data_IF_253722097624
#
_entry.id   IF_253722097624
#
_cell.length_a   1.000
_cell.length_b   1.000
_cell.length_c   1.000
_cell.angle_alpha   90.00
_cell.angle_beta   90.00
_cell.angle_gamma   90.00
#
_symmetry.space_group_name_H-M   'P 1'
#
loop_
_entity.id
_entity.type
_entity.pdbx_description
1 polymer ?
#
# COMPACT_ATOMS: atom_id res chain seq x y z
N UNK A 1 3.63 -18.82 25.53
CA UNK A 1 4.18 -19.49 26.31
C UNK A 1 5.19 -18.06 27.00
N UNK A 2 5.76 -16.98 26.23
CA UNK A 2 6.80 -16.36 26.78
C UNK A 2 6.63 -15.61 28.13
N UNK A 3 5.20 -14.77 27.32
CA UNK A 3 4.36 -14.14 28.03
C UNK A 3 4.10 -14.37 29.10
N UNK A 4 3.95 -15.85 29.34
CA UNK A 4 3.49 -16.32 30.76
C UNK A 4 4.86 -16.95 32.00
N UNK A 5 5.52 -16.62 31.39
CA UNK A 5 7.08 -17.20 32.27
C UNK A 5 7.86 -15.97 32.24
N UNK A 6 7.89 -15.59 34.19
CA UNK A 6 8.49 -14.78 34.99
C UNK A 6 9.91 -15.11 34.54
N UNK A 7 10.77 -15.61 33.37
CA UNK A 7 12.42 -15.49 33.49
C UNK A 7 12.30 -14.51 32.44
N UNK A 8 11.42 -14.28 31.68
CA UNK A 8 11.69 -13.70 30.17
C UNK A 8 11.04 -12.46 30.21
N UNK A 9 11.55 -11.00 29.58
CA UNK A 9 10.69 -10.44 29.06
C UNK A 9 11.17 -9.70 28.37
N UNK A 10 10.49 -8.64 27.62
CA UNK A 10 10.92 -7.70 26.13
C UNK A 10 10.38 -8.79 24.83
N UNK A 11 9.51 -9.56 25.10
CA UNK A 11 9.29 -9.93 24.19
C UNK A 11 8.33 -9.21 22.49
N UNK A 12 9.25 -9.34 21.35
CA UNK A 12 9.05 -8.93 20.67
C UNK A 12 8.63 -9.95 19.53
N UNK A 13 8.45 -9.93 18.08
CA UNK A 13 8.30 -10.26 16.79
C UNK A 13 8.86 -9.73 15.91
N UNK A 14 8.89 -9.96 14.76
CA UNK A 14 9.39 -9.37 13.99
C UNK A 14 8.21 -9.78 12.39
N UNK A 15 6.89 -10.41 12.99
CA UNK A 15 5.53 -10.46 12.11
C UNK A 15 4.62 -9.24 12.68
N UNK A 16 4.43 -8.20 11.81
CA UNK A 16 3.80 -7.59 12.11
C UNK A 16 2.42 -7.78 11.58
N UNK A 17 1.32 -7.04 12.17
CA UNK A 17 -0.59 -7.68 12.40
C UNK A 17 -0.92 -6.98 11.04
N UNK A 18 -1.76 -7.76 10.56
CA UNK A 18 -1.92 -7.81 9.02
C UNK A 18 -2.77 -5.94 9.07
N UNK A 19 -2.62 -5.77 7.28
CA UNK A 19 -3.12 -4.29 7.30
C UNK A 19 -4.08 -4.27 6.30
N UNK A 20 -5.10 -3.36 6.26
CA UNK A 20 -6.10 -3.14 5.16
C UNK A 20 -5.56 -2.63 4.04
N UNK A 21 -5.50 -3.55 2.73
CA UNK A 21 -5.06 -3.45 1.94
C UNK A 21 -6.89 -3.22 0.81
N UNK A 22 -6.36 -2.22 0.34
CA UNK A 22 -7.49 -1.72 -0.98
C UNK A 22 -6.76 -2.19 -2.50
N UNK A 23 -7.41 -3.38 -2.80
CA UNK A 23 -7.59 -4.56 -4.54
C UNK A 23 -8.59 -3.69 -4.93
N UNK A 24 -7.79 -3.14 -5.93
CA UNK A 24 -8.68 -2.90 -7.49
C UNK A 24 -8.88 -4.16 -8.28
N UNK A 25 -9.63 -4.71 -8.55
CA UNK A 25 -9.72 -5.43 -9.76
C UNK A 25 -10.17 -4.86 -11.49
N UNK A 26 -8.89 -4.80 -11.80
CA UNK A 26 -8.44 -4.06 -13.25
C UNK A 26 -9.20 -4.49 -14.12
N UNK A 27 -9.99 -3.47 -14.89
CA UNK A 27 -10.54 -4.41 -16.41
C UNK A 27 -9.56 -3.66 -17.23
N UNK A 28 -8.72 -4.36 -17.94
CA UNK A 28 -7.98 -4.16 -18.82
C UNK A 28 -8.21 -3.61 -19.92
N UNK A 29 -9.20 -4.70 -20.87
CA UNK A 29 -10.07 -4.00 -21.84
C UNK A 29 -10.96 -2.85 -22.03
N UNK A 30 -11.49 -2.29 -20.69
CA UNK A 30 -12.37 -1.24 -20.97
C UNK A 30 -11.35 0.20 -20.44
N UNK A 31 -10.43 -0.42 -19.51
CA UNK A 31 -9.05 1.05 -19.43
C UNK A 31 -8.50 1.14 -20.78
N UNK A 32 -8.17 0.23 -21.53
CA UNK A 32 -7.29 0.55 -22.80
C UNK A 32 -8.31 1.19 -23.85
N UNK A 33 -9.64 0.86 -23.90
CA UNK A 33 -10.45 1.40 -24.74
C UNK A 33 -10.46 2.91 -24.63
N UNK A 34 -10.83 3.10 -22.83
CA UNK A 34 -10.13 4.73 -22.95
C UNK A 34 -9.26 5.46 -22.73
N UNK A 35 -7.81 4.74 -23.36
CA UNK A 35 -6.64 4.84 -24.01
C UNK A 35 -6.03 5.16 -22.10
N UNK A 36 -6.74 4.38 -21.36
CA UNK A 36 -5.78 4.19 -20.22
C UNK A 36 -4.68 3.51 -19.78
N UNK A 37 -3.78 3.65 -18.76
CA UNK A 37 -2.67 2.61 -18.49
C UNK A 37 -2.81 2.05 -17.10
N UNK A 38 -2.22 1.11 -16.85
CA UNK A 38 -2.18 0.61 -15.23
C UNK A 38 -1.27 1.67 -14.39
N UNK A 39 -0.84 2.41 -15.11
CA UNK A 39 0.20 3.16 -14.19
C UNK A 39 -0.74 4.89 -14.17
N UNK A 40 -1.54 5.08 -15.10
CA UNK A 40 -2.76 6.29 -15.23
C UNK A 40 -3.39 5.74 -13.70
N UNK A 41 -4.31 4.82 -13.35
CA UNK A 41 -4.45 4.33 -12.53
C UNK A 41 -3.90 3.90 -11.14
N UNK A 42 -3.04 3.97 -11.20
CA UNK A 42 -2.11 3.60 -9.81
C UNK A 42 -1.57 5.18 -9.54
N UNK A 43 -1.50 6.57 -10.89
CA UNK A 43 -1.12 7.47 -10.22
C UNK A 43 -2.14 8.50 -9.45
N UNK A 44 -3.50 7.77 -10.23
CA UNK A 44 -4.49 8.45 -9.85
C UNK A 44 -4.96 8.11 -8.40
N UNK A 45 -4.84 7.18 -8.21
CA UNK A 45 -5.42 6.56 -6.68
C UNK A 45 -4.22 6.90 -5.99
N UNK A 46 -2.99 7.44 -6.21
CA UNK A 46 -2.67 7.69 -5.30
C UNK A 46 -2.72 8.96 -4.82
N UNK A 47 -3.12 10.30 -6.09
CA UNK A 47 -3.27 11.10 -5.91
C UNK A 47 -5.14 11.27 -4.71
N UNK A 48 -5.86 10.77 -5.20
CA UNK A 48 -7.39 10.55 -4.51
C UNK A 48 -7.44 9.83 -2.91
N UNK A 49 -5.56 9.49 -2.29
CA UNK A 49 -5.72 8.62 -1.42
C UNK A 49 -4.88 9.54 -0.36
N UNK A 50 -3.22 9.02 -0.47
CA UNK A 50 -2.16 9.45 0.22
C UNK A 50 -1.51 11.17 -0.52
N UNK A 51 -2.09 11.33 -1.75
CA UNK A 51 -1.26 12.57 -2.63
C UNK A 51 0.08 12.04 -2.62
N UNK A 52 1.03 13.06 -3.98
CA UNK A 52 1.86 12.76 -4.82
C UNK A 52 2.86 13.71 -3.81
N UNK A 53 4.42 13.63 -3.56
CA UNK A 53 5.07 14.40 -2.98
C UNK A 53 5.74 15.41 -4.21
N UNK A 54 5.54 16.41 -4.20
CA UNK A 54 6.15 17.47 -5.15
C UNK A 54 6.68 18.38 -4.94
N UNK A 55 6.88 18.10 -3.56
CA UNK A 55 8.30 18.91 -3.15
C UNK A 55 8.48 18.85 -1.92
N UNK A 56 9.13 20.00 -1.02
CA UNK A 56 9.21 20.42 0.44
C UNK A 56 9.64 21.59 0.52
N UNK A 57 9.07 22.24 2.03
CA UNK A 57 9.88 23.46 2.34
C UNK A 57 10.35 22.82 4.18
N UNK A 58 11.30 24.14 4.10
CA UNK A 58 12.15 24.42 5.35
C UNK A 58 11.49 25.31 6.34
N UNK A 59 10.99 24.80 7.83
CA UNK A 59 10.58 25.57 8.66
C UNK A 59 11.64 25.69 9.47
N UNK A 60 12.36 26.75 9.92
CA UNK A 60 13.62 26.35 10.75
C UNK A 60 14.30 25.04 10.31
N UNK A 61 14.09 24.17 10.99
CA UNK A 61 14.88 22.44 11.47
C UNK A 61 14.30 21.99 10.58
N UNK A 62 12.60 22.13 10.44
CA UNK A 62 11.74 20.87 10.04
C UNK A 62 11.43 20.91 8.52
N UNK A 63 11.72 19.97 8.26
CA UNK A 63 11.95 19.18 6.58
C UNK A 63 9.62 19.10 6.71
N UNK A 64 8.93 20.40 5.83
CA UNK A 64 7.54 19.84 5.59
C UNK A 64 7.31 19.21 3.82
N UNK A 65 6.86 18.00 3.94
CA UNK A 65 6.91 17.35 2.63
C UNK A 65 5.15 18.46 1.68
N UNK A 66 5.48 18.96 1.00
CA UNK A 66 3.91 19.33 -0.06
C UNK A 66 3.56 18.02 -0.69
N UNK A 67 2.34 17.71 -0.61
CA UNK A 67 1.43 16.92 -1.29
C UNK A 67 0.57 17.59 -2.03
N UNK A 68 0.44 16.81 -3.58
CA UNK A 68 -0.48 17.02 -4.31
C UNK A 68 -1.92 15.90 -4.19
N UNK A 69 -2.42 16.35 -4.09
CA UNK A 69 -3.86 15.51 -3.32
C UNK A 69 -5.24 16.01 -4.57
N UNK A 70 -6.10 14.93 -4.92
CA UNK A 70 -7.63 15.17 -5.72
C UNK A 70 -8.26 15.03 -4.56
N UNK A 71 -8.97 15.89 -4.40
CA UNK A 71 -10.56 16.34 -3.76
C UNK A 71 -11.54 16.19 -4.56
N UNK A 72 -12.86 15.86 -3.87
CA UNK A 72 -14.51 16.31 -4.24
C UNK A 72 -14.80 17.54 -4.83
N UNK A 73 -15.43 17.29 -5.01
CA UNK A 73 -16.22 19.23 -6.05
C UNK A 73 -15.99 20.25 -5.04
N UNK A 74 -16.37 19.64 -3.37
CA UNK A 74 -16.76 20.53 -2.23
C UNK A 74 -15.29 20.43 -1.37
N UNK A 75 -14.07 20.28 -2.14
CA UNK A 75 -13.12 20.13 -1.62
C UNK A 75 -12.59 19.52 -0.44
N UNK A 76 -13.74 18.37 -0.71
CA UNK A 76 -13.22 17.48 1.04
C UNK A 76 -12.55 16.17 0.10
N UNK A 77 -11.56 15.36 1.04
CA UNK A 77 -11.00 13.83 0.89
C UNK A 77 -12.02 12.90 0.08
N UNK A 78 -11.80 12.33 -1.04
CA UNK A 78 -12.41 11.36 -1.50
C UNK A 78 -12.81 10.05 -1.02
N UNK A 79 -14.19 9.87 -0.22
CA UNK A 79 -14.78 8.83 0.54
C UNK A 79 -14.86 7.64 -0.41
N UNK A 80 -15.34 7.63 -1.67
CA UNK A 80 -15.84 6.34 -2.38
C UNK A 80 -14.74 6.16 -3.30
N UNK A 81 -13.70 5.28 -3.23
CA UNK A 81 -12.63 5.70 -4.40
C UNK A 81 -13.53 5.12 -5.55
N UNK A 82 -14.63 4.59 -6.18
CA UNK A 82 -14.96 4.20 -7.26
C UNK A 82 -14.97 4.87 -7.88
N UNK A 83 -15.65 6.24 -6.83
CA UNK A 83 -15.80 7.55 -7.67
C UNK A 83 -14.40 8.64 -8.20
N UNK A 84 -13.26 8.11 -7.97
CA UNK A 84 -12.22 8.75 -8.05
C UNK A 84 -11.48 9.05 -9.51
N UNK A 85 -11.55 10.05 -9.65
CA UNK A 85 -11.21 10.46 -11.42
C UNK A 85 -10.08 9.95 -11.80
N UNK A 86 -9.88 9.30 -12.83
CA UNK A 86 -8.60 9.08 -13.26
C UNK A 86 -8.82 9.36 -14.19
N UNK A 87 -7.31 10.17 -14.45
CA UNK A 87 -7.00 11.00 -15.71
C UNK A 87 -5.74 10.07 -16.62
N UNK A 88 -5.92 10.37 -17.85
CA UNK A 88 -4.74 9.86 -18.59
C UNK A 88 -3.58 10.52 -18.51
N UNK A 89 -2.12 10.24 -18.42
CA UNK A 89 -1.18 10.66 -18.76
C UNK A 89 -0.84 10.88 -20.46
N UNK A 90 -1.35 10.55 -21.02
CA UNK A 90 -0.77 10.44 -22.66
C UNK A 90 -2.56 11.35 -23.03
N UNK A 91 -2.15 12.18 -23.86
CA UNK A 91 -3.50 12.85 -24.48
C UNK A 91 -4.41 12.31 -25.50
N UNK A 92 -5.83 12.14 -25.04
CA UNK A 92 -6.72 11.12 -26.21
C UNK A 92 -6.75 12.11 -27.01
N UNK A 93 -7.20 11.27 -28.68
CA UNK A 93 -7.48 11.98 -29.70
C UNK A 93 -8.90 11.99 -29.75
N UNK A 94 -9.47 10.93 -28.92
CA UNK A 94 -10.97 11.15 -28.88
C UNK A 94 -11.73 11.71 -28.13
N UNK A 95 -11.08 12.73 -27.08
CA UNK A 95 -11.72 14.08 -26.66
C UNK A 95 -11.87 15.07 -27.81
N UNK A 96 -11.21 15.01 -28.39
CA UNK A 96 -11.14 15.86 -29.47
C UNK A 96 -11.94 15.77 -30.95
N UNK A 97 -12.47 14.58 -31.41
CA UNK A 97 -12.99 13.25 -32.15
C UNK A 97 -14.60 13.93 -31.51
N UNK A 98 -14.95 14.56 -29.96
CA UNK A 98 -16.44 14.86 -29.45
C UNK A 98 -17.35 16.03 -30.19
N UNK A 99 -18.21 15.81 -30.65
CA UNK A 99 -19.25 16.42 -31.21
C UNK A 99 -19.17 17.99 -30.80
N UNK A 100 -18.95 17.95 -29.47
CA UNK A 100 -19.21 19.62 -29.31
C UNK A 100 -17.82 19.86 -29.46
N UNK A 101 -16.68 19.41 -29.52
CA UNK A 101 -15.23 20.21 -29.68
C UNK A 101 -15.40 20.09 -31.04
N UNK A 102 -15.93 19.51 -31.91
CA UNK A 102 -15.82 19.41 -33.53
C UNK A 102 -17.07 20.70 -33.96
N UNK A 103 -17.85 21.04 -33.09
CA UNK A 103 -18.55 22.35 -33.34
C UNK A 103 -17.93 23.64 -33.45
N UNK A 104 -17.09 23.71 -32.10
CA UNK A 104 -16.09 24.67 -30.74
C UNK A 104 -15.50 24.83 -32.29
N UNK A 105 -14.12 23.92 -33.16
CA UNK A 105 -13.53 23.90 -33.34
C UNK A 105 -13.84 24.70 -35.53
N UNK A 106 -15.13 23.82 -35.35
CA UNK A 106 -16.00 24.40 -36.71
C UNK A 106 -16.38 26.07 -36.63
N UNK A 107 -17.09 26.38 -35.68
CA UNK A 107 -16.76 27.50 -35.30
C UNK A 107 -16.12 28.85 -34.81
N UNK A 108 -14.84 28.32 -34.85
CA UNK A 108 -13.48 29.16 -34.20
C UNK A 108 -13.72 30.14 -32.92
N UNK A 109 -14.60 28.94 -32.25
CA UNK A 109 -15.02 29.17 -30.55
C UNK A 109 -14.11 28.19 -29.84
N UNK A 110 -12.80 27.65 -30.33
CA UNK A 110 -12.33 26.75 -29.08
C UNK A 110 -11.42 27.49 -28.76
N UNK A 111 -11.34 27.50 -27.06
CA UNK A 111 -10.20 28.00 -26.32
C UNK A 111 -9.27 27.07 -26.11
N UNK A 112 -7.75 27.47 -25.59
CA UNK A 112 -6.94 26.88 -24.93
C UNK A 112 -7.50 26.00 -24.24
N UNK A 113 -8.17 26.04 -23.16
CA UNK A 113 -8.92 25.50 -21.74
C UNK A 113 -9.84 24.57 -22.43
N UNK A 114 -10.64 25.02 -23.16
CA UNK A 114 -11.81 23.58 -23.79
C UNK A 114 -10.91 22.99 -24.84
N UNK A 115 -9.46 22.99 -25.41
CA UNK A 115 -8.42 22.02 -25.65
C UNK A 115 -8.31 21.24 -24.77
N UNK A 116 -7.29 21.55 -23.86
CA UNK A 116 -7.23 20.90 -22.38
C UNK A 116 -7.61 20.26 -21.45
N UNK A 117 -9.48 20.54 -21.66
CA UNK A 117 -10.34 20.14 -20.96
C UNK A 117 -10.75 18.65 -21.67
N UNK A 118 -10.48 18.49 -23.49
CA UNK A 118 -10.88 17.63 -23.86
C UNK A 118 -10.50 16.31 -24.22
N UNK A 119 -8.89 16.98 -24.35
CA UNK A 119 -7.43 15.89 -24.49
C UNK A 119 -7.01 15.52 -23.06
N UNK A 120 -7.33 16.16 -21.91
CA UNK A 120 -7.39 15.18 -20.42
C UNK A 120 -8.88 14.51 -20.16
N UNK A 121 -8.81 13.67 -20.74
CA UNK A 121 -10.42 13.09 -20.79
C UNK A 121 -10.20 12.12 -19.01
N UNK A 122 -10.92 12.49 -18.33
CA UNK A 122 -11.20 11.75 -17.18
C UNK A 122 -12.16 10.52 -17.38
N UNK A 123 -11.99 9.67 -16.42
CA UNK A 123 -12.83 8.17 -16.12
C UNK A 123 -13.02 8.20 -14.97
N UNK A 124 -14.42 7.87 -14.07
CA UNK A 124 -14.25 7.35 -12.63
C UNK A 124 -13.94 5.94 -12.86
N UNK A 125 -13.11 5.63 -11.52
CA UNK A 125 -12.12 4.33 -11.48
C UNK A 125 -13.26 3.05 -11.62
N UNK A 126 -14.49 3.15 -11.21
CA UNK A 126 -15.49 2.10 -11.60
C UNK A 126 -16.06 1.80 -12.95
N UNK A 127 -15.38 2.45 -14.15
CA UNK A 127 -15.82 2.23 -14.92
C UNK A 127 -14.48 1.24 -15.78
N UNK A 128 -13.59 1.15 -14.74
CA UNK A 128 -12.24 0.70 -15.49
C UNK A 128 -11.78 -1.08 -14.43
N UNK A 129 -12.85 -0.42 -13.32
CA UNK A 129 -12.65 -1.95 -12.30
C UNK A 129 -13.77 -3.09 -12.36
N UNK A 130 -13.75 -3.82 -11.82
CA UNK A 130 -14.52 -4.87 -12.32
C UNK A 130 -15.28 -5.17 -10.19
N UNK A 131 -14.70 -4.66 -9.66
CA UNK A 131 -14.35 -4.29 -8.16
C UNK A 131 -13.64 -3.75 -7.39
N UNK A 132 -14.13 -3.67 -6.18
CA UNK A 132 -13.27 -2.64 -5.31
C UNK A 132 -13.29 -3.60 -4.42
N UNK A 133 -12.52 -4.01 -3.57
CA UNK A 133 -12.41 -4.98 -2.25
C UNK A 133 -11.25 -4.77 -1.16
N UNK A 134 -11.57 -4.75 0.03
CA UNK A 134 -10.39 -4.62 1.27
C UNK A 134 -10.20 -5.91 1.65
N UNK A 135 -8.99 -6.37 1.48
CA UNK A 135 -7.97 -7.30 2.07
C UNK A 135 -7.10 -7.03 3.17
N UNK A 136 -6.99 -7.87 4.12
CA UNK A 136 -6.16 -7.92 5.37
C UNK A 136 -4.98 -8.59 4.67
N UNK A 137 -3.85 -8.25 4.35
CA UNK A 137 -2.47 -8.20 4.11
C UNK A 137 -1.16 -8.55 4.57
N UNK A 138 -0.28 -9.49 5.51
CA UNK A 138 0.56 -9.01 5.62
C UNK A 138 1.98 -7.99 5.13
N UNK A 139 2.02 -6.65 5.71
CA UNK A 139 3.22 -5.78 5.53
C UNK A 139 3.93 -6.12 4.81
N UNK A 140 4.59 -7.08 5.54
CA UNK A 140 6.24 -7.57 5.96
C UNK A 140 6.27 -9.17 6.15
N UNK A 141 6.82 -9.81 4.95
CA UNK A 141 6.44 -11.58 5.07
C UNK A 141 8.12 -11.88 5.02
N UNK A 142 8.53 -11.84 6.43
CA UNK A 142 10.15 -12.48 7.21
C UNK A 142 10.36 -13.41 6.35
N UNK A 143 11.81 -13.40 5.81
CA UNK A 143 12.45 -14.49 5.45
C UNK A 143 13.76 -15.14 5.62
N UNK A 144 14.22 -16.54 5.75
CA UNK A 144 15.82 -16.46 6.08
C UNK A 144 15.80 -17.74 5.07
N UNK A 145 16.77 -17.80 4.56
CA UNK A 145 17.45 -19.26 3.87
C UNK A 145 16.14 -18.97 2.27
N UNK A 146 15.45 -17.85 2.17
CA UNK A 146 14.45 -17.93 1.00
C UNK A 146 13.65 -18.74 1.48
N UNK A 147 13.19 -19.11 2.59
CA UNK A 147 11.79 -19.86 3.44
C UNK A 147 11.30 -18.76 4.25
N UNK A 148 10.01 -18.68 4.19
CA UNK A 148 8.84 -17.92 5.52
C UNK A 148 9.33 -18.16 6.66
N UNK A 149 9.76 -17.16 7.29
CA UNK A 149 10.58 -17.56 9.08
C UNK A 149 9.28 -16.39 9.92
N UNK A 150 9.17 -16.81 10.89
CA UNK A 150 9.13 -16.31 12.20
C UNK A 150 9.58 -15.99 13.39
N UNK A 151 10.28 -14.78 13.90
CA UNK A 151 11.02 -14.88 15.01
C UNK A 151 10.38 -13.98 15.78
N UNK A 152 10.96 -14.93 16.66
CA UNK A 152 10.38 -14.66 18.56
C UNK A 152 11.56 -14.20 19.12
N UNK A 153 11.63 -13.02 19.68
CA UNK A 153 12.93 -12.79 20.53
C UNK A 153 12.59 -12.29 21.89
N UNK A 154 13.11 -12.67 22.95
CA UNK A 154 12.98 -11.94 24.11
C UNK A 154 13.89 -12.02 25.01
N UNK A 155 14.44 -11.38 26.20
CA UNK A 155 15.13 -11.04 27.18
C UNK A 155 15.28 -11.53 28.14
N UNK A 156 16.35 -11.91 29.17
CA UNK A 156 16.06 -12.50 30.21
C UNK A 156 15.64 -11.29 31.13
N UNK A 157 15.19 -11.80 31.75
CA UNK A 157 14.63 -10.87 33.13
C UNK A 157 15.66 -10.34 34.20
N UNK A 158 15.60 -9.02 34.50
CA UNK A 158 16.61 -8.54 35.38
C UNK A 158 17.14 -9.37 36.79
N UNK A 159 18.12 -9.71 36.50
CA UNK A 159 18.92 -10.52 37.46
C UNK A 159 18.70 -12.23 37.34
N UNK A 160 18.32 -12.66 36.11
CA UNK A 160 17.94 -13.55 35.74
C UNK A 160 19.62 -14.03 34.80
N UNK A 161 20.23 -15.33 34.59
CA UNK A 161 20.86 -15.36 33.74
C UNK A 161 20.41 -15.90 32.43
N UNK A 162 20.93 -15.71 31.62
CA UNK A 162 20.35 -16.22 30.07
C UNK A 162 19.93 -17.41 29.58
N UNK A 163 21.00 -18.57 29.91
CA UNK A 163 20.86 -20.10 30.13
C UNK A 163 19.54 -20.24 30.75
N UNK A 164 19.39 -19.65 32.24
CA UNK A 164 18.28 -20.34 33.01
C UNK A 164 17.26 -19.97 32.27
N UNK A 165 16.98 -18.58 31.51
CA UNK A 165 15.98 -18.13 31.11
C UNK A 165 15.37 -19.01 29.93
N UNK A 166 16.25 -19.52 29.09
CA UNK A 166 16.12 -19.59 27.77
C UNK A 166 15.61 -21.52 28.75
N UNK A 167 16.20 -22.39 29.18
CA UNK A 167 16.07 -23.43 29.79
C UNK A 167 14.05 -23.46 30.35
N UNK A 168 14.16 -22.56 31.00
CA UNK A 168 12.44 -22.36 31.62
C UNK A 168 11.41 -22.20 30.18
N UNK A 169 11.76 -21.82 29.29
CA UNK A 169 10.77 -21.47 28.16
C UNK A 169 11.22 -22.80 26.76
N UNK A 170 12.67 -23.63 27.02
CA UNK A 170 12.64 -24.39 25.74
C UNK A 170 12.13 -25.87 25.91
N UNK A 171 12.09 -26.38 27.01
CA UNK A 171 11.14 -27.81 26.85
C UNK A 171 9.46 -27.42 26.69
N UNK A 172 9.12 -26.15 27.28
CA UNK A 172 7.68 -25.94 26.72
C UNK A 172 7.31 -25.57 25.38
N UNK A 173 8.32 -25.23 24.61
CA UNK A 173 8.53 -24.26 22.50
C UNK A 173 8.72 -25.64 22.35
N UNK A 174 10.05 -26.28 22.58
CA UNK A 174 9.88 -27.63 22.03
C UNK A 174 9.46 -28.86 21.73
N UNK A 175 8.15 -28.88 22.72
CA UNK A 175 6.75 -29.96 22.89
C UNK A 175 5.45 -29.56 21.94
N UNK A 176 6.12 -27.95 21.13
CA UNK A 176 4.74 -27.77 20.36
C UNK A 176 4.74 -28.29 19.38
N UNK A 177 3.46 -28.86 18.75
CA UNK A 177 3.53 -29.85 17.60
C UNK A 177 3.37 -28.91 16.24
N UNK A 178 4.35 -29.00 15.68
CA UNK A 178 4.33 -27.58 14.71
C UNK A 178 4.21 -28.39 13.12
N UNK A 179 2.74 -27.90 12.26
CA UNK A 179 2.56 -28.80 11.16
C UNK A 179 3.69 -28.87 10.49
N UNK A 180 3.45 -30.40 9.14
CA UNK A 180 4.47 -30.87 8.36
C UNK A 180 4.99 -29.61 7.38
N UNK A 181 6.28 -29.15 7.06
CA UNK A 181 6.73 -28.49 6.43
C UNK A 181 7.61 -27.67 7.55
N UNK A 182 7.31 -27.18 8.65
CA UNK A 182 7.79 -26.08 9.87
C UNK A 182 8.97 -26.62 10.24
N UNK A 183 9.79 -26.00 10.57
CA UNK A 183 10.94 -26.12 11.84
C UNK A 183 11.12 -25.34 12.98
N UNK A 184 11.25 -25.44 13.48
CA UNK A 184 12.25 -24.66 15.10
C UNK A 184 13.31 -24.78 14.98
N UNK A 185 13.84 -23.53 14.54
CA UNK A 185 15.55 -23.32 14.83
C UNK A 185 15.68 -22.15 15.77
N UNK A 186 16.43 -22.69 17.18
CA UNK A 186 17.42 -21.62 18.31
C UNK A 186 18.13 -20.45 17.28
N UNK A 187 18.34 -19.85 17.66
CA UNK A 187 19.54 -18.20 17.37
C UNK A 187 19.53 -17.24 18.26
N UNK A 188 20.97 -16.56 18.09
CA UNK A 188 21.02 -15.98 18.68
C UNK A 188 22.54 -16.35 19.76
N UNK A 189 23.20 -15.52 20.91
CA UNK A 189 23.80 -16.01 21.01
C UNK A 189 24.02 -17.53 21.91
N UNK A 190 23.04 -17.91 22.17
CA UNK A 190 22.86 -19.48 22.73
C UNK A 190 23.09 -20.77 21.42
N UNK A 191 22.41 -20.12 20.09
CA UNK A 191 22.85 -20.73 18.40
C UNK A 191 23.89 -21.20 18.23
N UNK A 192 25.37 -20.46 19.36
CA UNK A 192 26.28 -20.73 18.65
C UNK A 192 27.37 -21.34 19.26
N UNK A 193 26.47 -22.30 20.39
CA UNK A 193 27.29 -23.53 21.21
C UNK A 193 27.43 -24.57 20.37
#
# INVERSE_FOLDING_TARGET
IMERTPEVCLITTDWEPQVPVLTIEYDQPSARALGLSRNDVSLSLLTATGGIPIGSFYEGIHKNNIYLKCLDEKGEPIEDLGNAQVFSSLPSLNGLLNEETMVKLKAGTLSKEDLVESIMGSTPLKQISKGIDIRWEDPVVPRYNGQRSQRVQCSPAPGIETEKARLAIAERIEKIQLPEGYSLVWQGEIGRA
#
